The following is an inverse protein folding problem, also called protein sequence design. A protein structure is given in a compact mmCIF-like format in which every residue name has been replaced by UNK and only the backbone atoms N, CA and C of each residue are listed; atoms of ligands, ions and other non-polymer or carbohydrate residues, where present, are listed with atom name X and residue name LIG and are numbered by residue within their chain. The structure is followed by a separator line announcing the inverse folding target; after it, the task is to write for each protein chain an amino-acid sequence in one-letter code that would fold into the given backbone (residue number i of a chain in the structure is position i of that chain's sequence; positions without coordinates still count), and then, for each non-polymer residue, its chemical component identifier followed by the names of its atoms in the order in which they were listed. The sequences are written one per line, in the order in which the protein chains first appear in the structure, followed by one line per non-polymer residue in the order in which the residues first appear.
data_IF_542808183392
#
_entry.id   IF_542808183392
#
_cell.length_a   1.000
_cell.length_b   1.000
_cell.length_c   1.000
_cell.angle_alpha   90.00
_cell.angle_beta   90.00
_cell.angle_gamma   90.00
#
_symmetry.space_group_name_H-M   'P 1'
#
loop_
_entity.id
_entity.type
_entity.pdbx_description
1 polymer ?
#
# COMPACT_ATOMS: atom_id res chain seq x y z
N UNK A 1 2.69 30.03 -30.75
CA UNK A 1 1.85 29.29 -29.83
C UNK A 1 2.74 27.90 -29.34
N UNK A 2 3.12 28.16 -28.62
CA UNK A 2 3.98 26.81 -28.00
C UNK A 2 2.97 26.24 -27.10
N UNK A 3 2.31 25.47 -27.24
CA UNK A 3 1.95 24.64 -26.22
C UNK A 3 2.27 23.96 -25.08
N UNK A 4 3.02 24.69 -24.05
CA UNK A 4 2.97 24.22 -22.86
C UNK A 4 2.29 22.75 -22.46
N UNK A 5 2.34 21.91 -22.67
CA UNK A 5 1.57 20.49 -22.32
C UNK A 5 2.37 20.45 -21.15
N UNK A 6 2.28 20.78 -20.44
CA UNK A 6 2.45 19.84 -19.04
C UNK A 6 2.36 18.23 -19.60
N UNK A 7 2.72 17.48 -19.54
CA UNK A 7 2.95 15.79 -19.04
C UNK A 7 1.90 15.76 -18.19
N UNK A 8 0.29 14.68 -18.26
CA UNK A 8 -0.28 14.33 -17.82
C UNK A 8 0.20 13.53 -16.42
N UNK A 9 0.30 13.44 -15.01
CA UNK A 9 0.67 12.81 -14.26
C UNK A 9 -0.58 11.75 -13.91
N UNK A 10 0.43 10.11 -13.95
CA UNK A 10 0.17 9.52 -14.71
C UNK A 10 -0.91 9.25 -12.91
N UNK A 11 -1.85 8.24 -13.59
CA UNK A 11 -3.14 7.85 -12.27
C UNK A 11 -3.26 6.80 -12.41
N UNK A 12 -3.65 5.76 -11.23
CA UNK A 12 -4.35 4.28 -11.26
C UNK A 12 -5.86 4.57 -10.44
N UNK A 13 -6.57 3.73 -11.13
CA UNK A 13 -8.03 3.56 -10.24
C UNK A 13 -7.75 2.28 -9.65
N UNK A 14 -8.46 2.85 -7.60
CA UNK A 14 -7.87 2.16 -7.10
C UNK A 14 -8.97 0.77 -7.71
N UNK A 15 -9.04 -0.63 -6.54
CA UNK A 15 -10.74 -1.25 -6.71
C UNK A 15 -10.70 -1.88 -4.90
N UNK A 16 -12.29 -1.80 -4.54
CA UNK A 16 -12.28 -2.09 -3.22
C UNK A 16 -12.56 -3.79 -3.24
N UNK A 17 -12.59 -4.71 -2.09
CA UNK A 17 -12.68 -6.36 -2.08
C UNK A 17 -14.42 -6.28 -2.16
N UNK A 18 -15.35 -5.38 -2.59
CA UNK A 18 -16.58 -5.52 -2.60
C UNK A 18 -16.76 -5.35 -4.01
N UNK A 19 -16.20 -5.40 -4.89
CA UNK A 19 -15.80 -5.44 -6.24
C UNK A 19 -16.26 -4.02 -6.91
N UNK A 20 -16.83 -2.87 -6.41
CA UNK A 20 -17.02 -1.76 -6.38
C UNK A 20 -15.11 -0.80 -6.93
N UNK A 21 -15.81 -0.16 -8.12
CA UNK A 21 -14.32 1.06 -8.10
C UNK A 21 -13.50 1.66 -6.75
N UNK A 22 -12.68 2.40 -6.41
CA UNK A 22 -12.26 2.55 -5.68
C UNK A 22 -12.06 4.04 -6.18
N UNK A 23 -10.70 4.99 -5.53
CA UNK A 23 -10.48 6.26 -5.33
C UNK A 23 -9.74 6.74 -6.48
N UNK A 24 -9.53 7.63 -7.80
CA UNK A 24 -8.52 7.64 -8.65
C UNK A 24 -7.50 8.31 -7.98
N UNK A 25 -5.84 7.84 -7.53
CA UNK A 25 -4.58 8.52 -6.95
C UNK A 25 -3.74 8.61 -7.75
N UNK A 26 -2.59 9.28 -7.62
CA UNK A 26 -1.43 9.50 -8.65
C UNK A 26 -0.73 8.72 -8.41
N UNK A 27 -0.18 8.00 -9.98
CA UNK A 27 0.35 6.10 -9.50
C UNK A 27 1.99 6.37 -8.64
N UNK A 28 2.21 7.18 -8.33
CA UNK A 28 3.63 7.80 -7.93
C UNK A 28 3.19 7.85 -6.11
N UNK A 29 2.18 8.16 -5.53
CA UNK A 29 1.37 8.29 -4.50
C UNK A 29 1.20 6.82 -4.49
N UNK A 30 0.39 6.39 -5.08
CA UNK A 30 0.01 4.87 -5.17
C UNK A 30 0.94 4.06 -4.76
N UNK A 31 2.20 3.46 -6.09
CA UNK A 31 3.15 2.53 -6.18
C UNK A 31 3.77 2.97 -4.83
N UNK A 32 3.80 4.08 -4.09
CA UNK A 32 4.85 4.65 -2.85
C UNK A 32 3.86 3.32 -1.62
N UNK A 33 3.23 4.10 -1.53
CA UNK A 33 1.89 3.16 -0.34
C UNK A 33 2.01 1.66 -0.35
N UNK A 34 1.53 1.34 -1.70
CA UNK A 34 1.72 0.04 -1.59
C UNK A 34 2.87 -0.83 -1.19
N UNK A 35 4.15 0.30 -1.57
CA UNK A 35 5.31 -0.58 -1.07
C UNK A 35 5.66 -0.52 0.28
N UNK A 36 5.07 0.98 0.57
CA UNK A 36 5.06 0.90 2.20
C UNK A 36 4.46 0.10 3.41
N UNK A 37 2.88 -0.23 2.52
CA UNK A 37 1.97 -0.83 3.51
C UNK A 37 2.73 -2.52 3.25
N UNK A 38 3.04 -3.05 2.01
CA UNK A 38 3.37 -4.41 2.01
C UNK A 38 4.45 -4.54 2.70
N UNK A 39 5.68 -3.86 2.77
CA UNK A 39 6.62 -4.06 3.71
C UNK A 39 6.81 -4.04 5.03
N UNK A 40 5.83 -2.62 5.49
CA UNK A 40 5.32 -2.92 6.72
C UNK A 40 4.81 -4.23 7.41
N UNK A 41 4.19 -4.95 6.52
CA UNK A 41 3.14 -6.12 6.65
C UNK A 41 4.01 -7.61 6.86
N UNK A 42 5.24 -7.29 6.13
CA UNK A 42 6.17 -8.23 6.02
C UNK A 42 6.79 -8.15 7.22
N UNK A 43 7.45 -6.88 7.58
CA UNK A 43 8.70 -7.07 8.43
C UNK A 43 7.37 -7.37 10.10
N UNK A 44 6.85 -7.05 10.21
CA UNK A 44 5.52 -7.41 11.65
C UNK A 44 4.54 -8.34 11.42
N UNK A 45 5.23 -9.51 12.25
CA UNK A 45 4.49 -10.49 12.71
C UNK A 45 3.21 -10.33 12.84
N UNK A 46 2.12 -9.03 13.72
CA UNK A 46 1.48 -8.68 13.70
C UNK A 46 0.44 -7.38 14.00
N UNK A 47 0.93 -6.59 12.57
CA UNK A 47 0.93 -5.33 12.45
C UNK A 47 -0.77 -4.99 12.89
N UNK A 48 -1.34 -4.42 13.48
CA UNK A 48 -2.60 -3.96 13.12
C UNK A 48 -2.82 -3.03 12.28
N UNK A 49 -4.34 -2.64 11.88
CA UNK A 49 -4.13 -1.03 11.11
C UNK A 49 -3.64 0.22 12.08
N UNK A 50 -3.83 0.19 13.31
CA UNK A 50 -4.10 1.67 13.74
C UNK A 50 -2.29 1.35 14.48
N UNK A 51 -1.42 0.14 14.23
CA UNK A 51 -0.19 0.01 14.03
C UNK A 51 0.85 0.64 12.87
N UNK A 52 -0.12 0.19 11.27
CA UNK A 52 0.12 0.64 10.43
C UNK A 52 0.09 2.54 10.50
N UNK A 53 -0.65 2.93 10.36
CA UNK A 53 -1.21 4.28 10.33
C UNK A 53 -0.90 4.98 11.66
N UNK A 54 -0.07 4.52 12.84
CA UNK A 54 1.15 5.32 13.37
C UNK A 54 2.16 5.16 13.06
N UNK A 55 2.63 3.81 12.50
CA UNK A 55 3.89 3.89 11.84
C UNK A 55 3.86 4.85 10.49
N UNK A 56 2.89 5.16 9.70
CA UNK A 56 2.73 5.98 8.82
C UNK A 56 3.35 7.55 9.12
N UNK A 57 2.33 7.60 10.18
CA UNK A 57 2.59 9.01 10.55
C UNK A 57 3.83 9.48 10.97
N UNK A 58 4.75 8.39 11.48
CA UNK A 58 6.10 8.80 12.34
C UNK A 58 6.93 8.79 11.23
N UNK A 59 6.78 7.92 9.94
CA UNK A 59 7.50 7.59 8.55
C UNK A 59 7.84 8.96 8.18
N UNK A 60 6.66 9.18 7.80
CA UNK A 60 6.40 10.41 6.73
C UNK A 60 5.80 11.74 7.35
N UNK A 61 5.79 11.48 8.70
CA UNK A 61 5.60 12.97 9.29
C UNK A 61 6.29 14.05 7.91
N UNK A 62 5.90 15.32 7.98
CA UNK A 62 6.41 16.51 7.80
C UNK A 62 6.75 15.77 5.73
N UNK A 63 6.42 14.86 5.26
CA UNK A 63 6.92 14.48 3.85
C UNK A 63 5.52 14.02 3.12
N UNK A 64 5.06 14.04 3.68
CA UNK A 64 3.51 13.70 3.02
C UNK A 64 2.52 14.73 2.95
N UNK A 65 1.90 15.39 1.61
CA UNK A 65 0.43 16.64 2.18
C UNK A 65 -1.03 15.94 1.74
N UNK A 66 -1.69 16.13 2.37
CA UNK A 66 -3.32 16.41 2.48
C UNK A 66 -3.32 14.54 3.41
N UNK A 67 -4.64 13.69 3.23
CA UNK A 67 -4.80 13.05 4.37
C UNK A 67 -4.12 11.07 3.70
N UNK A 68 -2.95 11.33 4.55
CA UNK A 68 -2.21 10.01 4.66
C UNK A 68 -3.23 8.75 4.98
N UNK A 69 -3.58 8.79 6.35
CA UNK A 69 -4.41 7.94 6.66
C UNK A 69 -5.68 7.42 5.70
N UNK A 70 -6.28 8.83 5.16
CA UNK A 70 -7.19 8.12 3.89
C UNK A 70 -6.48 7.55 2.71
N UNK A 71 -5.46 8.05 2.57
CA UNK A 71 -4.75 7.35 1.28
C UNK A 71 -4.67 6.08 1.63
N UNK A 72 -4.03 5.61 2.54
CA UNK A 72 -3.43 4.23 3.11
C UNK A 72 -4.69 3.16 2.91
N UNK A 73 -5.87 3.83 3.87
CA UNK A 73 -7.02 2.86 3.85
C UNK A 73 -7.56 2.89 2.28
N UNK A 74 -7.42 3.42 1.60
CA UNK A 74 -7.89 3.19 -0.10
C UNK A 74 -6.89 2.37 -0.76
N UNK A 75 -5.48 2.24 -0.54
CA UNK A 75 -4.62 1.56 -1.04
C UNK A 75 -4.39 0.00 -0.39
N UNK A 76 -4.86 -0.35 1.04
CA UNK A 76 -5.38 -1.31 1.85
C UNK A 76 -6.18 -1.86 1.37
N UNK A 77 -7.73 -0.89 1.03
CA UNK A 77 -8.33 -2.06 0.29
C UNK A 77 -8.39 -2.59 -1.17
N UNK A 78 -7.35 -1.73 -1.57
CA UNK A 78 -6.94 -2.41 -3.38
C UNK A 78 -5.96 -3.52 -3.13
N UNK A 79 -5.32 -4.06 -2.32
CA UNK A 79 -4.42 -4.74 -1.85
C UNK A 79 -5.61 -5.93 -1.57
N UNK A 80 -6.40 -5.35 -1.10
CA UNK A 80 -7.16 -7.04 -0.59
C UNK A 80 -8.04 -7.45 -1.90
N UNK A 81 -8.48 -6.16 -2.96
CA UNK A 81 -9.28 -6.78 -4.02
C UNK A 81 -8.28 -7.43 -4.70
N UNK A 82 -6.76 -7.54 -4.47
CA UNK A 82 -6.06 -7.92 -5.59
C UNK A 82 -5.29 -9.29 -5.02
N UNK A 83 -6.19 -9.29 -3.50
CA UNK A 83 -5.13 -10.50 -2.74
C UNK A 83 -4.28 -10.90 -2.56
N UNK A 84 -3.65 -9.36 -2.75
CA UNK A 84 -2.34 -9.32 -1.90
C UNK A 84 -1.99 -9.32 -0.06
N UNK A 85 -2.96 -8.50 0.31
CA UNK A 85 -3.17 -8.51 1.71
C UNK A 85 -4.82 -8.77 2.00
N UNK A 86 -4.72 -9.63 3.18
CA UNK A 86 -5.80 -10.27 4.64
C UNK A 86 -5.61 -9.69 6.12
N UNK A 87 -7.03 -9.67 6.10
CA UNK A 87 -7.33 -9.37 7.40
C UNK A 87 -7.51 -10.17 8.20
N UNK A 88 -6.90 -10.67 8.82
CA UNK A 88 -6.75 -12.11 10.09
C UNK A 88 -7.51 -11.68 11.53
N UNK A 89 -8.34 -12.41 11.78
CA UNK A 89 -9.16 -12.46 13.28
C UNK A 89 -8.17 -13.04 14.07
N UNK A 90 -7.94 -12.71 15.39
CA UNK A 90 -6.99 -13.34 16.42
C UNK A 90 -7.89 -14.22 16.64
N UNK A 91 -7.85 -15.40 16.85
CA UNK A 91 -8.73 -16.73 17.97
C UNK A 91 -8.97 -16.36 19.28
N UNK A 92 -7.83 -16.03 19.55
CA UNK A 92 -7.47 -15.98 20.84
C UNK A 92 -8.15 -14.33 21.61
N UNK A 93 -8.08 -13.32 21.23
CA UNK A 93 -8.34 -12.04 21.06
C UNK A 93 -9.54 -11.32 20.29
N UNK A 94 -10.46 -11.41 20.83
CA UNK A 94 -11.85 -10.95 20.03
C UNK A 94 -11.26 -9.43 19.76
N UNK A 95 -11.75 -9.48 18.59
CA UNK A 95 -11.19 -7.88 17.78
C UNK A 95 -10.11 -7.11 17.44
N UNK A 96 -8.98 -8.23 17.58
CA UNK A 96 -7.90 -8.14 17.01
C UNK A 96 -7.79 -8.58 15.71
N UNK A 97 -7.73 -7.36 14.97
CA UNK A 97 -7.88 -8.00 13.33
C UNK A 97 -6.01 -7.25 12.90
N UNK A 98 -5.82 -8.16 12.56
CA UNK A 98 -4.37 -8.14 11.86
C UNK A 98 -4.02 -8.11 10.43
N UNK A 99 -3.15 -7.75 10.14
CA UNK A 99 -3.02 -7.71 8.61
C UNK A 99 -1.74 -8.91 8.22
N UNK A 100 -1.97 -9.54 7.36
CA UNK A 100 -1.45 -10.89 6.38
C UNK A 100 -1.01 -10.56 5.19
N UNK A 101 0.25 -11.09 4.74
CA UNK A 101 0.43 -11.05 3.37
C UNK A 101 -0.07 -12.57 2.86
N UNK A 102 -0.88 -12.17 1.74
CA UNK A 102 -0.72 -13.67 0.96
C UNK A 102 0.08 -14.33 0.37
N UNK A 103 -0.12 -15.62 0.11
CA UNK A 103 0.82 -16.13 -0.30
C UNK A 103 1.78 -15.10 -2.00
N UNK A 104 0.69 -14.61 -3.12
CA UNK A 104 0.63 -13.93 -4.19
C UNK A 104 1.30 -12.47 -3.46
N UNK A 105 0.54 -12.00 -2.20
CA UNK A 105 1.34 -10.69 -1.54
C UNK A 105 2.90 -10.75 -1.63
N UNK A 106 3.64 -12.00 -1.04
CA UNK A 106 4.64 -12.22 -0.44
C UNK A 106 5.38 -12.87 -1.97
N UNK A 107 5.04 -13.00 -3.16
CA UNK A 107 5.43 -13.17 -3.79
C UNK A 107 6.04 -12.12 -4.95
N UNK A 108 5.06 -10.98 -4.92
CA UNK A 108 5.21 -9.52 -5.37
C UNK A 108 6.20 -9.39 -4.98
N UNK A 109 6.42 -8.64 -3.35
CA UNK A 109 7.61 -8.29 -3.12
C UNK A 109 8.61 -8.76 -2.73
N UNK A 110 9.17 -10.23 -3.12
CA UNK A 110 10.21 -10.78 -3.35
C UNK A 110 10.89 -10.23 -4.96
N UNK A 111 9.65 -10.46 -5.78
CA UNK A 111 9.97 -10.05 -7.12
C UNK A 111 10.75 -8.40 -7.07
N UNK A 112 10.13 -7.41 -6.70
CA UNK A 112 10.16 -6.77 -6.22
C UNK A 112 11.57 -5.83 -5.72
N UNK A 113 12.00 -6.68 -4.88
CA UNK A 113 13.46 -6.70 -3.78
C UNK A 113 14.20 -7.33 -5.03
N UNK A 114 14.30 -8.16 -5.58
CA UNK A 114 15.25 -8.76 -6.73
C UNK A 114 14.88 -8.09 -7.35
N UNK A 115 14.23 -7.27 -7.97
CA UNK A 115 14.87 -5.99 -9.41
C UNK A 115 15.11 -4.81 -8.62
N UNK A 116 15.10 -4.40 -7.64
CA UNK A 116 15.45 -3.44 -7.22
C UNK A 116 17.38 -3.98 -6.85
N UNK A 117 17.54 -5.13 -6.14
CA UNK A 117 18.88 -5.34 -6.15
C UNK A 117 20.01 -5.90 -7.47
N UNK A 118 19.24 -5.89 -8.28
CA UNK A 118 19.52 -6.12 -10.04
C UNK A 118 19.64 -4.50 -10.73
N UNK A 119 19.00 -3.24 -10.34
CA UNK A 119 18.67 -2.03 -10.34
C UNK A 119 20.32 -1.21 -10.20
N UNK A 120 20.62 -1.53 -8.63
CA UNK A 120 21.82 -1.25 -8.12
C UNK A 120 22.97 -1.74 -7.74
N UNK A 121 22.85 -2.97 -9.32
CA UNK A 121 24.17 -3.59 -9.50
C UNK A 121 24.94 -2.90 -10.69
N UNK A 122 23.70 -2.17 -11.64
CA UNK A 122 24.00 -1.53 -12.91
C UNK A 122 24.41 0.17 -12.61
#
# INVERSE_FOLDING_TARGET
MEKNTKPAEEVVRTHRPDGRPGVVLLKQEYDFLCSFILSSVEKSDNITLNDLLEKARVTLDGKWSGDLSWKILQVKMDLEAHRLLEVMVATRKRHAYTLKLTRQGLSRIRYENQVAEWAEKD
#
